data_IF_828697159688
#
_entry.id   IF_828697159688
#
_cell.length_a   1.000
_cell.length_b   1.000
_cell.length_c   1.000
_cell.angle_alpha   90.00
_cell.angle_beta   90.00
_cell.angle_gamma   90.00
#
_symmetry.space_group_name_H-M   'P 1'
#
loop_
_entity.id
_entity.type
_entity.pdbx_description
1 polymer ?
#
# COMPACT_ATOMS: atom_id res chain seq x y z
N UNK A 1 -21.16 -27.77 -0.99
CA UNK A 1 -20.93 -27.58 -2.09
C UNK A 1 -19.56 -28.64 -2.53
N UNK A 2 -19.31 -29.28 -3.48
CA UNK A 2 -18.53 -30.09 -3.24
C UNK A 2 -16.98 -29.51 -3.07
N UNK A 3 -16.32 -28.72 -3.18
CA UNK A 3 -15.38 -27.60 -2.93
C UNK A 3 -15.13 -27.35 -1.33
N UNK A 4 -16.56 -27.35 -0.46
CA UNK A 4 -16.31 -27.14 0.99
C UNK A 4 -15.81 -28.38 1.71
N UNK A 5 -15.67 -29.19 0.93
CA UNK A 5 -14.29 -30.74 1.62
C UNK A 5 -12.94 -30.13 1.77
N UNK A 6 -12.88 -29.14 0.33
CA UNK A 6 -11.07 -29.10 0.71
C UNK A 6 -11.13 -27.54 1.36
N UNK A 7 -11.88 -26.35 1.26
CA UNK A 7 -11.74 -24.88 1.81
C UNK A 7 -12.98 -24.85 2.37
N UNK A 8 -12.32 -24.13 4.05
CA UNK A 8 -13.47 -23.21 4.35
C UNK A 8 -13.06 -21.72 4.25
N UNK A 9 -14.22 -20.90 4.90
CA UNK A 9 -14.12 -19.38 4.50
C UNK A 9 -14.42 -18.73 5.64
N UNK A 10 -14.08 -17.23 5.73
CA UNK A 10 -14.42 -16.34 7.10
C UNK A 10 -14.38 -15.16 6.27
N UNK A 11 -15.00 -14.33 6.69
CA UNK A 11 -16.31 -12.75 5.78
C UNK A 11 -15.79 -11.93 6.77
N UNK A 12 -15.37 -10.65 6.46
CA UNK A 12 -15.55 -9.87 7.16
C UNK A 12 -16.51 -8.89 6.44
N UNK A 13 -17.21 -8.27 7.27
CA UNK A 13 -18.10 -7.61 6.61
C UNK A 13 -19.85 -7.80 6.18
N UNK A 14 -20.43 -7.08 5.16
CA UNK A 14 -20.04 -5.72 4.31
C UNK A 14 -20.10 -4.90 6.03
N UNK A 15 -18.90 -3.81 5.88
CA UNK A 15 -18.21 -3.00 6.14
C UNK A 15 -19.13 -1.60 5.79
N UNK A 16 -20.10 -0.91 5.85
CA UNK A 16 -21.42 -0.27 5.07
C UNK A 16 -20.29 1.16 5.06
N UNK A 17 -20.53 2.15 4.01
CA UNK A 17 -20.26 3.23 3.83
C UNK A 17 -21.39 4.08 3.87
N UNK A 18 -21.37 5.55 3.79
CA UNK A 18 -22.62 6.52 3.89
C UNK A 18 -23.07 6.26 2.57
N UNK A 19 -22.27 7.01 1.70
CA UNK A 19 -22.40 7.14 0.04
C UNK A 19 -21.83 5.95 -1.17
N UNK A 20 -20.61 5.46 -0.71
CA UNK A 20 -19.38 5.04 -1.77
C UNK A 20 -19.79 2.86 -1.64
N UNK A 21 -20.76 2.75 -1.11
CA UNK A 21 -20.97 1.26 -0.90
C UNK A 21 -20.60 0.50 0.11
N UNK A 22 -20.01 -0.29 -0.20
CA UNK A 22 -19.50 -1.11 1.23
C UNK A 22 -18.04 -2.01 0.75
N UNK A 23 -17.37 -2.35 1.87
CA UNK A 23 -16.23 -2.89 1.91
C UNK A 23 -16.76 -4.62 2.24
N UNK A 24 -15.55 -5.23 2.24
CA UNK A 24 -15.86 -6.69 2.52
C UNK A 24 -14.78 -7.58 2.09
N UNK A 25 -14.11 -8.54 3.00
CA UNK A 25 -12.88 -9.62 2.68
C UNK A 25 -13.32 -10.68 2.82
N UNK A 26 -12.91 -11.78 2.12
CA UNK A 26 -12.84 -13.31 2.35
C UNK A 26 -12.12 -13.93 2.43
N UNK A 27 -11.63 -14.48 3.48
CA UNK A 27 -10.54 -15.25 3.43
C UNK A 27 -10.89 -16.40 3.39
N UNK A 28 -9.91 -17.35 2.47
CA UNK A 28 -10.20 -18.81 1.80
C UNK A 28 -9.30 -19.81 2.62
N UNK A 29 -9.16 -20.50 3.60
CA UNK A 29 -8.47 -21.47 3.84
C UNK A 29 -8.71 -23.12 3.14
N UNK A 30 -7.51 -23.18 2.26
CA UNK A 30 -7.41 -24.88 1.76
C UNK A 30 -6.83 -25.62 2.10
N UNK A 31 -7.83 -26.63 3.26
CA UNK A 31 -7.22 -27.25 4.27
C UNK A 31 -5.75 -28.45 3.83
N UNK A 32 -5.67 -28.95 2.80
CA UNK A 32 -4.87 -29.79 1.99
C UNK A 32 -3.44 -29.33 2.28
N UNK A 33 -3.50 -27.80 1.81
CA UNK A 33 -2.36 -27.36 1.87
C UNK A 33 -1.92 -25.86 2.53
N UNK A 34 -2.70 -25.90 4.05
CA UNK A 34 -2.51 -25.16 4.96
C UNK A 34 -2.67 -23.65 4.55
N UNK A 35 -3.29 -23.40 3.78
CA UNK A 35 -2.97 -22.38 2.45
C UNK A 35 -4.16 -21.24 3.25
N UNK A 36 -3.72 -20.12 3.46
CA UNK A 36 -4.58 -18.85 3.54
C UNK A 36 -4.75 -18.21 2.35
N UNK A 37 -5.94 -17.85 2.09
CA UNK A 37 -5.83 -17.16 0.38
C UNK A 37 -6.47 -15.79 0.77
N UNK A 38 -6.39 -14.52 0.43
CA UNK A 38 -6.86 -13.12 0.83
C UNK A 38 -6.68 -12.26 -0.29
N UNK A 39 -7.26 -11.54 -0.23
CA UNK A 39 -8.00 -10.41 -1.00
C UNK A 39 -6.96 -9.17 -1.11
N UNK A 40 -7.43 -8.25 -0.28
CA UNK A 40 -7.03 -6.81 0.29
C UNK A 40 -6.03 -6.75 1.56
N UNK A 41 -6.73 -7.10 2.66
CA UNK A 41 -6.48 -6.95 3.71
C UNK A 41 -4.98 -7.67 3.84
N UNK A 42 -4.34 -8.37 3.77
CA UNK A 42 -2.92 -8.67 3.61
C UNK A 42 -2.30 -8.36 2.59
N UNK A 43 -0.87 -7.95 2.90
CA UNK A 43 0.15 -8.03 1.93
C UNK A 43 0.93 -8.18 2.50
N UNK A 44 2.21 -8.70 1.12
CA UNK A 44 3.87 -8.71 1.91
C UNK A 44 4.52 -8.29 0.76
N UNK A 45 5.34 -7.51 0.73
CA UNK A 45 6.78 -7.17 -0.66
C UNK A 45 8.00 -7.31 0.13
N UNK A 46 9.00 -7.68 -0.86
CA UNK A 46 10.16 -7.74 -0.94
C UNK A 46 10.20 -6.91 -2.12
N UNK A 47 12.61 -6.41 -1.62
CA UNK A 47 13.23 -5.99 -2.73
C UNK A 47 12.86 -6.15 -4.15
N UNK A 48 12.74 -7.92 -4.35
CA UNK A 48 12.61 -8.31 -5.53
C UNK A 48 11.54 -8.16 -6.26
N UNK A 49 11.44 -7.66 -7.36
CA UNK A 49 10.01 -7.50 -8.28
C UNK A 49 9.38 -8.61 -8.63
N UNK A 50 8.15 -9.14 -8.58
CA UNK A 50 7.44 -10.19 -9.14
C UNK A 50 7.70 -10.57 -10.10
N UNK A 51 7.77 -11.79 -10.76
CA UNK A 51 8.73 -12.49 -12.24
C UNK A 51 7.76 -11.77 -13.09
N UNK A 52 6.61 -11.66 -12.77
CA UNK A 52 5.46 -10.77 -13.84
C UNK A 52 5.69 -9.83 -14.34
N UNK A 53 6.14 -9.16 -13.30
CA UNK A 53 6.77 -7.41 -13.92
C UNK A 53 8.04 -7.58 -14.76
N UNK A 54 8.89 -8.43 -14.77
CA UNK A 54 10.16 -8.06 -15.22
C UNK A 54 9.77 -8.87 -16.61
N UNK A 55 8.61 -9.45 -17.43
CA UNK A 55 8.73 -9.70 -18.64
C UNK A 55 8.76 -8.60 -19.50
N UNK A 56 8.11 -7.55 -19.19
CA UNK A 56 7.83 -6.20 -19.25
C UNK A 56 8.29 -5.00 -18.21
N UNK A 57 9.90 -4.66 -18.21
CA UNK A 57 9.77 -3.42 -17.31
C UNK A 57 9.85 -2.05 -17.38
N UNK A 58 8.97 -1.99 -18.47
CA UNK A 58 8.87 -0.55 -18.68
C UNK A 58 7.92 0.57 -17.78
N UNK A 59 7.53 0.15 -17.01
CA UNK A 59 7.10 0.58 -15.59
C UNK A 59 7.89 0.85 -14.96
N UNK A 60 8.62 0.01 -14.15
CA UNK A 60 10.17 -0.13 -12.95
C UNK A 60 10.92 1.23 -13.80
N UNK A 61 11.00 1.34 -14.99
CA UNK A 61 12.35 1.52 -15.79
C UNK A 61 11.96 3.11 -15.58
N UNK A 62 10.76 3.22 -16.30
CA UNK A 62 9.71 4.54 -15.96
C UNK A 62 9.51 5.40 -14.35
N UNK A 63 9.21 4.21 -13.85
CA UNK A 63 9.35 4.76 -12.05
C UNK A 63 10.57 5.05 -11.25
N UNK A 64 11.56 4.44 -12.05
CA UNK A 64 12.92 4.66 -11.27
C UNK A 64 13.61 6.23 -11.82
N UNK A 65 13.51 6.32 -12.66
CA UNK A 65 13.75 7.76 -12.70
C UNK A 65 13.28 8.88 -11.78
N UNK A 66 14.52 9.74 -11.44
CA UNK A 66 14.36 10.70 -10.66
C UNK A 66 14.04 12.12 -11.43
N UNK A 67 14.32 11.89 -12.32
CA UNK A 67 13.26 13.11 -13.33
C UNK A 67 13.16 12.66 -14.63
N UNK A 68 12.51 13.36 -15.42
CA UNK A 68 11.61 13.48 -16.91
C UNK A 68 12.38 13.41 -17.82
N UNK A 69 13.83 13.85 -17.44
CA UNK A 69 15.02 13.91 -18.81
C UNK A 69 15.80 12.60 -18.16
N UNK A 70 16.18 12.17 -17.04
CA UNK A 70 16.86 10.85 -17.06
C UNK A 70 16.85 10.11 -17.85
N UNK A 71 17.89 9.72 -17.98
CA UNK A 71 17.85 8.39 -19.27
C UNK A 71 18.25 7.01 -18.17
N UNK A 72 17.26 5.89 -18.35
CA UNK A 72 17.42 4.69 -17.28
C UNK A 72 18.18 3.96 -17.95
N UNK A 73 19.07 2.68 -17.63
CA UNK A 73 19.43 1.55 -18.13
C UNK A 73 18.71 0.49 -17.60
N UNK A 74 18.61 -0.30 -18.26
CA UNK A 74 17.82 -1.56 -18.08
C UNK A 74 19.03 -2.88 -17.53
N UNK A 75 19.50 -2.94 -16.20
CA UNK A 75 20.07 -3.46 -14.87
C UNK A 75 18.93 -3.74 -13.71
N UNK A 76 19.43 -4.40 -13.29
CA UNK A 76 18.56 -5.21 -11.74
C UNK A 76 18.87 -3.96 -10.78
N UNK A 77 19.55 -3.26 -10.92
CA UNK A 77 19.50 -2.18 -9.57
C UNK A 77 18.43 -0.70 -10.12
N UNK A 78 18.44 -0.60 -11.23
CA UNK A 78 17.19 0.49 -11.86
C UNK A 78 15.52 -0.72 -11.76
N UNK A 79 15.82 -1.63 -11.95
CA UNK A 79 13.99 -2.33 -11.73
C UNK A 79 14.12 -2.34 -10.29
N UNK A 80 15.02 -2.86 -9.44
CA UNK A 80 14.96 -2.46 -8.15
C UNK A 80 14.07 -1.54 -7.17
N UNK A 81 15.10 -0.39 -7.72
CA UNK A 81 14.90 1.57 -7.69
C UNK A 81 13.21 1.46 -8.54
N UNK A 82 13.14 1.27 -9.51
CA UNK A 82 11.55 1.73 -9.78
C UNK A 82 10.49 1.04 -9.21
N UNK A 83 10.88 -0.76 -9.22
CA UNK A 83 9.90 -1.33 -8.04
C UNK A 83 9.38 -0.66 -6.79
N UNK A 84 10.62 -0.24 -6.11
CA UNK A 84 10.72 0.27 -4.46
C UNK A 84 9.69 1.50 -4.74
N UNK A 85 9.51 1.94 -5.72
CA UNK A 85 8.87 3.75 -5.86
C UNK A 85 7.81 3.11 -6.39
N UNK A 86 7.64 2.04 -7.22
CA UNK A 86 6.08 1.62 -7.85
C UNK A 86 5.39 0.67 -6.26
N UNK A 87 5.85 0.25 -5.54
CA UNK A 87 5.14 0.26 -3.71
C UNK A 87 4.92 1.02 -2.83
N UNK A 88 5.40 1.83 -3.22
CA UNK A 88 5.38 3.27 -2.56
C UNK A 88 4.41 4.22 -3.01
N UNK A 89 3.66 3.94 -4.53
CA UNK A 89 2.76 4.54 -5.39
C UNK A 89 1.40 3.76 -4.93
N UNK A 90 1.70 2.67 -5.07
CA UNK A 90 0.21 1.75 -4.66
C UNK A 90 -0.04 1.56 -3.58
N UNK A 91 0.61 1.70 -2.17
CA UNK A 91 0.46 1.76 -0.94
C UNK A 91 -0.18 3.35 -0.38
N UNK A 92 0.54 4.19 -0.83
CA UNK A 92 0.24 5.45 -0.05
C UNK A 92 0.17 6.61 -1.01
N UNK A 93 -0.26 6.52 -2.42
CA UNK A 93 -0.60 7.37 -3.55
C UNK A 93 0.49 8.57 -3.88
N UNK A 94 1.56 9.02 -2.74
CA UNK A 94 1.91 10.00 -3.15
C UNK A 94 3.27 10.68 -2.06
N UNK A 95 4.66 9.49 -2.31
CA UNK A 95 5.48 9.30 -0.93
C UNK A 95 5.82 11.10 -1.25
N UNK A 96 6.51 11.40 0.24
CA UNK A 96 7.15 12.59 0.61
C UNK A 96 7.95 12.72 -0.06
N UNK A 97 8.91 12.39 -1.06
CA UNK A 97 10.03 12.36 -1.41
C UNK A 97 9.74 12.62 -2.94
N UNK A 98 8.92 13.07 -3.39
CA UNK A 98 8.12 13.19 -4.72
C UNK A 98 7.14 14.90 -4.74
N UNK A 99 8.90 15.73 -4.96
CA UNK A 99 8.14 17.13 -5.80
C UNK A 99 6.84 17.07 -7.17
N UNK A 100 5.62 17.47 -6.82
CA UNK A 100 4.51 17.46 -7.86
C UNK A 100 5.26 18.93 -8.72
N UNK A 101 5.06 18.47 -10.37
CA UNK A 101 5.67 19.72 -11.19
C UNK A 101 4.24 20.39 -11.14
N UNK A 102 4.47 21.51 -11.48
CA UNK A 102 2.96 22.37 -11.66
C UNK A 102 2.48 22.74 -12.91
N UNK A 103 1.47 22.20 -13.42
CA UNK A 103 1.00 21.69 -14.72
C UNK A 103 1.90 22.82 -15.85
N UNK A 104 1.78 24.13 -15.34
CA UNK A 104 2.29 25.15 -16.20
C UNK A 104 3.77 24.36 -16.90
N UNK A 105 4.17 23.47 -16.06
CA UNK A 105 5.89 23.06 -16.23
C UNK A 105 5.79 21.74 -17.24
N UNK A 106 4.57 21.22 -17.30
CA UNK A 106 4.40 19.72 -18.23
C UNK A 106 5.09 20.28 -19.48
N UNK A 107 4.12 20.96 -20.55
CA UNK A 107 4.48 21.17 -22.20
C UNK A 107 6.18 21.34 -22.55
N UNK A 108 6.87 22.00 -21.92
CA UNK A 108 7.81 22.23 -21.61
C UNK A 108 9.20 20.96 -21.60
N UNK A 109 8.52 20.04 -20.35
CA UNK A 109 9.34 19.24 -19.92
C UNK A 109 9.03 17.91 -20.69
N UNK A 110 7.97 17.65 -21.52
CA UNK A 110 7.42 16.72 -22.37
C UNK A 110 8.38 16.46 -23.67
N UNK A 111 8.89 17.64 -23.94
CA UNK A 111 9.69 18.00 -25.18
C UNK A 111 11.02 17.33 -24.83
N UNK A 112 11.56 17.80 -23.71
CA UNK A 112 12.95 17.21 -23.09
C UNK A 112 13.40 15.40 -22.85
N UNK A 113 11.72 14.49 -23.14
CA UNK A 113 11.99 13.39 -22.59
C UNK A 113 12.24 12.49 -23.74
N UNK A 114 13.96 11.94 -23.86
CA UNK A 114 14.85 11.21 -24.56
C UNK A 114 13.83 10.51 -25.68
N UNK A 115 13.93 10.24 -27.13
CA UNK A 115 13.68 9.35 -27.52
C UNK A 115 13.35 7.99 -26.73
N UNK A 116 14.19 7.76 -26.95
CA UNK A 116 14.54 5.81 -26.05
C UNK A 116 13.46 5.88 -24.35
N UNK A 117 13.25 7.13 -24.09
CA UNK A 117 12.65 6.61 -23.34
C UNK A 117 10.95 6.61 -23.08
N UNK A 118 10.42 7.46 -24.18
CA UNK A 118 9.08 7.32 -24.28
C UNK A 118 8.62 6.21 -24.62
N UNK A 119 9.02 5.02 -24.97
CA UNK A 119 8.30 3.85 -25.05
C UNK A 119 7.75 3.56 -23.42
N UNK A 120 8.37 3.94 -22.79
CA UNK A 120 8.62 3.47 -20.78
C UNK A 120 6.98 3.68 -20.28
N UNK A 121 6.24 5.07 -21.05
CA UNK A 121 5.30 5.34 -20.71
C UNK A 121 3.77 4.91 -21.91
N UNK A 122 4.56 4.07 -22.92
CA UNK A 122 3.33 3.84 -23.92
C UNK A 122 2.38 3.19 -23.53
N UNK A 123 1.17 3.19 -23.64
CA UNK A 123 -0.63 2.82 -23.72
C UNK A 123 -0.55 3.30 -22.13
N UNK A 124 -0.04 3.90 -21.38
CA UNK A 124 -0.59 3.91 -20.04
C UNK A 124 -0.50 5.10 -19.29
N UNK A 125 0.51 6.20 -20.08
CA UNK A 125 0.60 7.72 -19.63
C UNK A 125 0.99 8.21 -20.98
N UNK A 126 -0.83 9.18 -20.61
CA UNK A 126 -0.85 10.21 -21.85
C UNK A 126 0.65 11.34 -21.83
N UNK A 127 0.76 11.22 -23.22
CA UNK A 127 2.18 11.77 -23.56
C UNK A 127 3.34 11.54 -23.00
N UNK A 128 3.76 10.66 -22.62
CA UNK A 128 4.51 10.25 -21.49
C UNK A 128 4.91 10.74 -20.46
N UNK A 129 3.98 11.97 -20.11
CA UNK A 129 4.01 12.76 -19.07
C UNK A 129 4.96 12.37 -17.49
N UNK A 130 5.40 12.56 -16.78
CA UNK A 130 6.25 12.36 -15.71
C UNK A 130 6.27 13.17 -14.66
N UNK A 131 5.11 13.66 -14.23
CA UNK A 131 4.57 15.05 -13.22
C UNK A 131 5.26 15.27 -11.66
N UNK A 132 6.47 14.53 -11.91
CA UNK A 132 6.82 14.22 -10.59
C UNK A 132 8.58 14.44 -10.51
N UNK A 133 9.27 14.59 -9.78
CA UNK A 133 10.75 14.54 -9.35
C UNK A 133 10.87 14.01 -8.17
N UNK A 134 11.60 12.64 -8.31
CA UNK A 134 12.55 12.38 -6.78
C UNK A 134 13.94 13.17 -6.58
N UNK A 135 13.89 13.54 -4.76
CA UNK A 135 14.56 14.54 -4.49
C UNK A 135 15.59 13.25 -3.06
N UNK A 136 16.52 13.49 -2.83
CA UNK A 136 18.14 13.14 -2.09
C UNK A 136 17.99 11.45 -2.41
N UNK A 137 18.40 11.21 -3.76
CA UNK A 137 18.75 10.02 -4.06
C UNK A 137 18.58 8.97 -3.40
N UNK A 138 17.97 7.92 -3.60
CA UNK A 138 17.50 6.97 -2.50
C UNK A 138 16.59 6.70 -1.67
N UNK A 139 16.28 8.24 -1.35
CA UNK A 139 15.04 8.58 -0.14
C UNK A 139 14.13 7.65 -0.24
N UNK A 140 13.74 7.16 -1.65
CA UNK A 140 12.84 5.58 -1.38
C UNK A 140 13.08 4.54 -0.25
N UNK A 141 14.34 4.40 -0.02
CA UNK A 141 14.88 3.25 0.37
C UNK A 141 14.07 3.38 2.23
N UNK A 142 14.50 4.46 2.77
CA UNK A 142 14.20 4.07 4.17
C UNK A 142 12.28 3.97 4.47
N UNK A 143 11.62 4.59 3.87
CA UNK A 143 10.50 4.01 3.75
C UNK A 143 9.65 2.73 3.15
N UNK A 144 10.36 2.61 2.23
CA UNK A 144 10.17 1.30 1.28
C UNK A 144 10.84 -0.20 2.27
N UNK A 145 11.88 0.01 3.21
CA UNK A 145 12.54 -0.83 4.34
C UNK A 145 11.58 -1.21 5.15
N UNK A 146 10.57 0.36 5.73
CA UNK A 146 9.68 0.40 6.45
C UNK A 146 8.56 -0.48 6.74
N UNK A 147 8.87 -0.56 5.29
CA UNK A 147 6.97 -1.11 4.48
C UNK A 147 7.21 -2.85 4.52
N UNK A 148 8.33 -3.10 4.10
CA UNK A 148 9.00 -4.01 3.33
C UNK A 148 9.51 -5.34 4.79
N UNK A 149 10.09 -4.71 5.69
CA UNK A 149 10.45 -5.81 6.90
C UNK A 149 11.06 -7.45 6.53
N UNK A 150 11.21 -6.53 5.24
CA UNK A 150 11.83 -8.52 4.61
C UNK A 150 10.68 -8.96 3.85
N UNK A 151 9.59 -8.97 3.73
CA UNK A 151 8.59 -9.39 3.24
C UNK A 151 7.55 -9.83 4.14
N UNK A 152 7.46 -9.29 5.56
CA UNK A 152 6.69 -9.79 6.95
C UNK A 152 5.16 -9.01 5.88
N UNK A 153 4.13 -9.83 6.94
CA UNK A 153 3.53 -9.54 6.29
C UNK A 153 2.36 -8.12 6.81
N UNK A 154 1.79 -7.65 6.04
CA UNK A 154 1.25 -6.16 6.96
C UNK A 154 -0.38 -6.22 6.33
N UNK A 155 -1.70 -5.17 6.94
CA UNK A 155 -2.72 -4.48 5.72
C UNK A 155 -1.97 -3.33 5.41
N UNK A 156 -2.70 -3.17 4.30
CA UNK A 156 -2.27 -2.04 3.58
C UNK A 156 -2.34 -0.69 4.44
N UNK A 157 -1.83 0.00 4.49
CA UNK A 157 -2.12 1.73 4.52
C UNK A 157 -3.06 2.34 4.65
N UNK A 158 -3.90 2.13 3.61
CA UNK A 158 -4.46 2.65 2.51
C UNK A 158 -6.08 1.83 3.09
N UNK A 159 -6.37 0.88 3.73
CA UNK A 159 -7.07 0.02 3.76
C UNK A 159 -7.32 0.54 5.31
N UNK A 160 -6.13 0.66 6.52
CA UNK A 160 -5.96 1.03 7.93
C UNK A 160 -6.53 2.68 8.12
N UNK A 161 -6.21 3.46 7.54
CA UNK A 161 -6.46 4.96 7.04
C UNK A 161 -7.25 5.29 6.55
N UNK A 162 -8.18 4.51 5.50
CA UNK A 162 -9.36 4.28 4.71
C UNK A 162 -10.68 3.77 4.83
N UNK A 163 -10.68 2.73 5.52
CA UNK A 163 -11.66 1.52 5.54
C UNK A 163 -11.59 1.01 7.43
N UNK A 164 -10.92 0.09 7.34
CA UNK A 164 -10.60 -0.88 8.71
C UNK A 164 -11.15 -0.12 9.71
N UNK A 165 -10.23 1.17 9.96
CA UNK A 165 -10.24 1.99 11.48
C UNK A 165 -11.39 2.40 11.77
N UNK A 166 -12.34 2.78 10.81
CA UNK A 166 -13.70 3.14 11.34
C UNK A 166 -14.66 2.23 11.70
N UNK A 167 -14.48 0.98 11.81
CA UNK A 167 -14.85 -0.27 12.34
C UNK A 167 -13.93 -1.42 12.45
N UNK A 168 -12.51 -1.00 13.40
CA UNK A 168 -11.49 -1.79 14.00
C UNK A 168 -12.00 -3.11 15.25
N UNK A 169 -13.17 -3.03 15.84
CA UNK A 169 -13.91 -4.03 16.50
C UNK A 169 -14.28 -5.56 15.67
N UNK A 170 -15.03 -4.60 14.58
CA UNK A 170 -15.45 -5.85 14.04
C UNK A 170 -14.31 -6.23 13.06
N UNK A 171 -13.12 -5.68 12.38
CA UNK A 171 -12.20 -6.38 11.68
C UNK A 171 -11.37 -7.13 12.43
N UNK A 172 -10.83 -6.71 14.26
CA UNK A 172 -10.16 -7.71 14.95
C UNK A 172 -11.04 -8.77 15.06
N UNK A 173 -11.97 -8.56 15.33
CA UNK A 173 -12.81 -9.89 15.87
C UNK A 173 -12.64 -11.14 14.48
N UNK A 174 -13.16 -10.41 13.51
CA UNK A 174 -12.63 -11.32 12.08
C UNK A 174 -11.40 -12.07 11.94
N UNK A 175 -10.65 -10.89 12.29
CA UNK A 175 -8.54 -11.97 12.49
C UNK A 175 -8.82 -12.91 13.50
N UNK A 176 -9.52 -12.49 14.24
CA UNK A 176 -9.29 -13.42 15.23
C UNK A 176 -10.26 -14.84 14.94
N UNK A 177 -11.15 -14.54 14.31
CA UNK A 177 -12.06 -15.55 13.83
C UNK A 177 -11.16 -16.63 13.03
N UNK A 178 -10.25 -15.91 11.96
CA UNK A 178 -9.33 -16.54 10.88
C UNK A 178 -8.10 -17.39 11.51
N UNK A 179 -7.43 -16.57 12.43
CA UNK A 179 -6.88 -17.25 13.40
C UNK A 179 -6.77 -18.28 13.86
N UNK A 180 -8.03 -18.18 14.87
CA UNK A 180 -8.65 -19.32 15.27
C UNK A 180 -9.28 -20.58 15.04
N UNK A 181 -9.64 -20.25 13.45
CA UNK A 181 -10.18 -21.67 13.29
C UNK A 181 -9.17 -21.88 12.11
N UNK A 182 -7.94 -21.49 11.76
CA UNK A 182 -7.49 -21.80 10.37
C UNK A 182 -5.83 -21.94 10.99
N UNK A 183 -5.41 -23.18 10.74
CA UNK A 183 -4.22 -23.87 10.56
C UNK A 183 -3.45 -23.64 9.88
N UNK A 184 -3.45 -22.52 9.18
CA UNK A 184 -2.31 -21.77 8.10
C UNK A 184 -0.68 -21.68 8.16
N UNK A 185 0.00 -22.29 7.11
CA UNK A 185 1.46 -22.33 7.45
C UNK A 185 1.55 -21.37 6.05
N UNK A 186 1.23 -20.76 5.69
CA UNK A 186 1.38 -19.96 4.05
C UNK A 186 0.10 -19.10 3.75
N UNK A 187 0.35 -18.01 3.24
CA UNK A 187 -0.51 -17.04 2.75
C UNK A 187 -0.19 -16.93 1.26
N UNK A 188 -1.60 -16.28 0.76
CA UNK A 188 -1.58 -16.35 -1.06
C UNK A 188 -2.23 -14.57 -0.97
N UNK A 189 -1.38 -13.54 -1.15
CA UNK A 189 -2.40 -12.13 -0.57
C UNK A 189 -3.02 -12.59 -2.35
N UNK A 190 -3.76 -12.10 -2.75
CA UNK A 190 -4.35 -11.08 -4.19
C UNK A 190 -3.41 -10.28 -4.85
N UNK A 191 -2.35 -9.45 -3.95
CA UNK A 191 -1.85 -7.97 -4.01
C UNK A 191 0.15 -8.34 -3.73
N UNK A 192 0.80 -7.98 -4.52
CA UNK A 192 2.20 -7.67 -4.44
C UNK A 192 2.91 -9.18 -4.19
N UNK A 193 4.16 -9.77 -3.04
CA UNK A 193 4.39 -11.34 -3.14
C UNK A 193 3.23 -12.01 -2.68
N UNK A 194 3.77 -12.95 -3.90
CA UNK A 194 2.86 -14.21 -3.28
C UNK A 194 3.81 -15.71 -2.56
N UNK A 195 2.65 -16.61 -1.81
CA UNK A 195 2.99 -17.46 -1.61
C UNK A 195 4.41 -17.59 -0.35
N UNK A 196 3.53 -16.76 0.41
CA UNK A 196 4.13 -15.79 1.81
C UNK A 196 4.16 -17.27 2.54
N UNK A 197 5.29 -17.94 3.32
CA UNK A 197 5.72 -18.12 4.40
C UNK A 197 5.05 -17.79 5.58
N UNK A 198 3.83 -17.79 6.29
CA UNK A 198 3.46 -17.00 7.50
C UNK A 198 2.48 -18.09 8.16
N UNK A 199 2.51 -17.88 9.60
CA UNK A 199 1.36 -18.54 10.69
C UNK A 199 0.62 -17.22 11.34
N UNK A 200 -0.62 -17.99 11.82
CA UNK A 200 -1.74 -17.21 12.18
C UNK A 200 -1.46 -16.45 13.33
N UNK A 201 -0.25 -16.11 13.77
CA UNK A 201 0.67 -15.37 14.36
C UNK A 201 1.21 -13.94 14.01
N UNK A 202 1.38 -14.38 12.78
CA UNK A 202 2.32 -13.24 11.89
C UNK A 202 1.38 -12.54 11.04
N UNK A 203 -0.34 -13.20 10.44
CA UNK A 203 -1.38 -12.18 10.22
C UNK A 203 -1.85 -12.03 11.09
N UNK A 204 -2.15 -12.32 12.24
CA UNK A 204 -3.01 -11.38 13.72
C UNK A 204 -1.88 -10.41 13.74
N UNK A 205 -0.78 -10.04 13.76
CA UNK A 205 0.62 -8.96 13.94
C UNK A 205 0.23 -8.10 12.71
N UNK A 206 -0.44 -8.44 11.36
CA UNK A 206 -0.61 -7.62 10.28
C UNK A 206 -1.66 -6.23 10.43
N UNK A 207 -2.59 -6.75 11.37
CA UNK A 207 -3.34 -5.63 11.65
C UNK A 207 -3.32 -5.00 12.97
N UNK A 208 -2.37 -5.25 13.53
CA UNK A 208 -1.68 -4.60 14.71
C UNK A 208 -1.78 -2.91 15.15
N UNK A 209 -1.63 -2.31 13.73
CA UNK A 209 -2.06 -0.58 13.84
C UNK A 209 -3.37 -0.33 14.25
N UNK A 210 -4.62 -1.31 13.98
CA UNK A 210 -6.14 -1.11 14.15
C UNK A 210 -6.45 -1.36 15.62
N UNK A 211 -4.74 -1.87 16.63
CA UNK A 211 -4.91 -1.61 18.22
C UNK A 211 -4.48 -0.91 18.61
N UNK A 212 -3.50 0.15 17.84
CA UNK A 212 -3.40 1.27 18.54
C UNK A 212 -4.30 2.15 19.52
N UNK A 213 -3.83 3.02 20.48
CA UNK A 213 -4.71 3.79 21.16
C UNK A 213 -3.62 4.90 21.95
N UNK A 214 -3.51 6.29 20.16
CA UNK A 214 -2.52 7.07 21.06
C UNK A 214 -3.12 8.13 21.90
N UNK A 215 -4.11 7.68 22.18
CA UNK A 215 -4.82 8.42 23.64
C UNK A 215 -3.44 8.20 24.78
N UNK A 216 -3.71 7.18 24.99
CA UNK A 216 -3.11 6.52 26.08
C UNK A 216 -1.56 6.31 26.03
N UNK A 217 -1.04 6.60 24.93
CA UNK A 217 0.46 6.29 24.51
C UNK A 217 0.46 5.01 23.67
N UNK A 218 -0.65 4.31 23.56
CA UNK A 218 0.20 2.87 22.66
C UNK A 218 -0.07 3.27 21.06
N UNK A 219 0.87 2.69 20.21
CA UNK A 219 0.70 3.04 19.30
C UNK A 219 1.57 1.91 18.07
N UNK A 220 0.77 1.60 17.51
CA UNK A 220 1.65 0.26 16.67
C UNK A 220 1.85 0.92 15.08
N UNK A 221 2.97 1.27 14.47
CA UNK A 221 3.45 1.41 13.05
C UNK A 221 2.01 0.97 11.87
N UNK A 222 1.61 1.60 11.58
CA UNK A 222 1.23 1.45 10.02
C UNK A 222 2.32 0.81 8.76
N UNK A 223 3.69 0.88 9.19
CA UNK A 223 4.65 0.78 8.30
C UNK A 223 5.85 2.00 7.64
N UNK A 224 4.50 2.66 6.80
CA UNK A 224 5.36 3.96 6.25
C UNK A 224 5.42 4.76 7.24
N UNK A 225 6.64 5.65 6.86
CA UNK A 225 6.44 6.75 7.49
C UNK A 225 5.58 7.33 7.93
N UNK A 226 5.67 8.48 8.41
CA UNK A 226 4.39 9.48 9.20
C UNK A 226 4.16 10.13 7.93
N UNK A 227 5.21 11.23 7.36
CA UNK A 227 5.15 11.81 6.12
C UNK A 227 4.50 11.46 4.92
N UNK A 228 4.70 10.20 4.91
CA UNK A 228 4.42 9.47 3.60
C UNK A 228 2.57 8.95 4.04
N UNK A 229 2.06 9.10 4.81
CA UNK A 229 1.14 8.90 5.44
C UNK A 229 0.38 9.72 5.37
N UNK A 230 0.91 11.27 5.11
CA UNK A 230 0.44 12.71 5.34
C UNK A 230 -1.32 12.99 4.47
N UNK A 231 -0.91 12.15 3.35
CA UNK A 231 -2.06 12.25 2.03
C UNK A 231 -3.16 11.07 2.06
N UNK A 232 -2.98 9.84 2.69
CA UNK A 232 -3.73 9.15 3.24
C UNK A 232 -4.97 9.89 4.27
N UNK A 233 -4.15 10.69 5.30
CA UNK A 233 -4.55 11.29 6.38
C UNK A 233 -5.33 12.31 5.99
N UNK A 234 -4.57 13.10 4.97
CA UNK A 234 -5.76 14.51 4.33
C UNK A 234 -7.13 13.77 3.23
N UNK A 235 -6.98 12.63 2.60
CA UNK A 235 -8.19 12.01 1.91
C UNK A 235 -8.86 11.43 3.42
N UNK A 236 -8.82 10.64 4.23
CA UNK A 236 -9.30 10.71 5.19
C UNK A 236 -10.24 11.42 6.06
N UNK A 237 -9.58 12.91 6.12
CA UNK A 237 -9.88 14.12 6.77
C UNK A 237 -11.49 14.72 5.83
N UNK A 238 -11.26 14.30 4.89
CA UNK A 238 -11.74 15.22 3.78
C UNK A 238 -13.12 14.28 3.53
N UNK A 239 -12.67 12.68 3.69
CA UNK A 239 -14.18 11.81 3.70
C UNK A 239 -14.91 11.91 4.56
N UNK A 240 -14.14 11.97 5.27
CA UNK A 240 -15.07 12.24 6.86
C UNK A 240 -16.10 13.65 7.10
N UNK A 241 -15.03 14.81 6.37
CA UNK A 241 -15.73 15.82 6.64
C UNK A 241 -16.80 15.96 5.33
N UNK A 242 -17.20 15.60 4.85
CA UNK A 242 -18.12 15.51 3.47
C UNK A 242 -19.21 14.13 3.82
N UNK A 243 -19.08 13.45 4.91
CA UNK A 243 -19.97 12.32 5.52
C UNK A 243 -20.06 11.46 4.42
N UNK A 244 -18.72 10.99 4.04
CA UNK A 244 -18.53 9.77 2.97
C UNK A 244 -18.33 8.26 4.39
N UNK A 245 -17.67 8.46 4.97
CA UNK A 245 -17.16 7.74 6.17
C UNK A 245 -17.83 8.06 7.13
N UNK A 246 -17.50 7.34 8.50
CA UNK A 246 -17.07 7.75 9.62
C UNK A 246 -16.01 8.10 9.97
N UNK A 247 -15.90 8.70 11.24
CA UNK A 247 -14.71 9.34 11.67
C UNK A 247 -13.57 7.62 12.03
N UNK A 248 -12.51 8.02 11.88
CA UNK A 248 -11.42 6.69 12.47
C UNK A 248 -11.63 6.69 13.70
N UNK A 249 -11.66 6.06 14.67
CA UNK A 249 -11.28 5.49 16.17
C UNK A 249 -10.60 5.00 16.15
N UNK A 250 -9.16 4.94 15.46
CA UNK A 250 -8.08 4.61 15.95
C UNK A 250 -6.42 5.66 15.32
N UNK A 251 -6.76 5.22 13.82
CA UNK A 251 -5.82 5.53 13.27
C UNK A 251 -5.27 7.39 12.72
N UNK A 252 -6.08 7.90 13.45
CA UNK A 252 -6.83 9.65 13.45
C UNK A 252 -5.88 10.22 14.18
N UNK A 253 -5.06 9.52 15.47
CA UNK A 253 -4.62 10.28 16.55
C UNK A 253 -2.96 10.12 16.36
N UNK A 254 -2.50 9.82 15.11
CA UNK A 254 -1.10 8.91 14.63
C UNK A 254 -0.20 10.77 14.31
N UNK A 255 1.08 9.97 14.17
CA UNK A 255 1.89 11.55 14.03
C UNK A 255 1.63 11.89 11.74
N UNK A 256 0.91 11.46 11.70
CA UNK A 256 0.59 11.55 9.82
C UNK A 256 -0.20 12.63 10.06
N UNK A 257 -0.58 12.88 11.11
CA UNK A 257 -1.51 13.89 10.89
C UNK A 257 -0.65 15.87 11.30
N UNK A 258 0.66 15.38 11.90
CA UNK A 258 1.79 16.77 12.34
C UNK A 258 3.17 16.72 11.21
N UNK A 259 3.22 15.44 10.49
CA UNK A 259 4.28 16.16 9.30
C UNK A 259 3.68 15.54 7.96
N UNK A 260 5.10 15.73 6.70
CA UNK A 260 4.51 15.82 5.71
C UNK A 260 4.08 16.95 5.25
N UNK A 261 3.84 16.86 3.96
CA UNK A 261 3.21 17.42 3.23
C UNK A 261 1.83 18.57 2.93
N UNK A 262 0.99 17.45 3.80
CA UNK A 262 -0.23 18.22 3.93
C UNK A 262 -0.86 18.56 5.64
N UNK A 263 0.66 18.04 6.44
CA UNK A 263 0.78 18.79 7.90
C UNK A 263 -0.56 20.09 7.90
N UNK A 264 -0.82 20.09 8.71
CA UNK A 264 -1.20 21.42 9.65
C UNK A 264 -0.11 22.14 9.87
N UNK A 265 -0.04 23.10 9.39
CA UNK A 265 1.01 23.92 9.87
C UNK A 265 0.81 24.59 11.52
N UNK A 266 1.47 24.13 12.54
CA UNK A 266 1.26 24.93 14.23
C UNK A 266 1.05 26.60 14.08
N UNK A 267 0.05 27.02 13.70
CA UNK A 267 -0.28 28.41 13.97
C UNK A 267 0.25 28.66 15.52
#
# INVERSE_FOLDING_TARGET
PEWAADIDYEILGPLRFQSVGAFSETAFFHKPTKTLLVTDTVVSVTNTPPAIIQEDPRAMLFHARDSIDEIVRDDAPTREKGWRRMVQFGLVFFPSQIDVVPVAQWLPQASKVEKSMKPLGKDAVPYSLYPWTWHDNDADLTNFNAISQQGALFCPPILTKLILDREPVATLAWVDRVCQRFDFERVIPCHLNNNVKATPAQFYKAFDPLRSDPINGQLYTQRPLAEDLALLQKASDLLTDVGVVKSAEVCDLEPARLVGRFAKKQS
#
